data_IF_582732540302
#
_entry.id   IF_582732540302
#
_cell.length_a   1.000
_cell.length_b   1.000
_cell.length_c   1.000
_cell.angle_alpha   90.00
_cell.angle_beta   90.00
_cell.angle_gamma   90.00
#
_symmetry.space_group_name_H-M   'P 1'
#
loop_
_entity.id
_entity.type
_entity.pdbx_description
1 polymer ?
#
# COMPACT_ATOMS: atom_id res chain seq x y z
N UNK A 1 13.89 -28.31 2.10
CA UNK A 1 13.12 -27.90 0.42
C UNK A 1 12.21 -27.64 1.03
N UNK A 2 11.33 -26.27 1.38
CA UNK A 2 9.91 -26.61 0.84
C UNK A 2 9.43 -26.93 -0.54
N UNK A 3 8.46 -26.81 -0.68
CA UNK A 3 7.41 -27.10 -2.11
C UNK A 3 6.12 -25.97 -2.29
N UNK A 4 7.16 -25.04 -2.42
CA UNK A 4 6.13 -23.80 -2.41
C UNK A 4 5.29 -23.81 -3.98
N UNK A 5 4.03 -24.04 -3.76
CA UNK A 5 3.06 -23.75 -4.85
C UNK A 5 3.03 -22.19 -5.51
N UNK A 6 2.81 -21.88 -6.63
CA UNK A 6 2.58 -20.79 -7.11
C UNK A 6 1.25 -20.19 -6.60
N UNK A 7 0.70 -19.23 -6.14
CA UNK A 7 -0.57 -18.75 -5.51
C UNK A 7 -1.74 -19.21 -6.64
N UNK A 8 -2.76 -19.70 -6.50
CA UNK A 8 -3.79 -20.35 -7.65
C UNK A 8 -4.10 -18.67 -7.63
N UNK A 9 -3.99 -18.66 -9.10
CA UNK A 9 -4.62 -17.61 -9.80
C UNK A 9 -6.05 -17.66 -10.40
N UNK A 10 -7.15 -17.38 -9.40
CA UNK A 10 -8.27 -17.60 -10.43
C UNK A 10 -8.24 -16.16 -11.59
N UNK A 11 -8.19 -16.80 -12.38
CA UNK A 11 -8.34 -15.75 -13.61
C UNK A 11 -10.33 -15.52 -13.46
N UNK A 12 -11.11 -14.71 -13.01
CA UNK A 12 -12.40 -14.49 -13.32
C UNK A 12 -12.19 -13.24 -14.26
N UNK A 13 -12.90 -13.55 -16.05
CA UNK A 13 -12.98 -12.83 -16.89
C UNK A 13 -14.64 -12.23 -16.37
N UNK A 14 -14.76 -11.62 -15.29
CA UNK A 14 -16.22 -10.79 -14.85
C UNK A 14 -15.85 -9.54 -16.34
N UNK A 15 -16.82 -9.62 -16.45
CA UNK A 15 -17.22 -8.33 -17.64
C UNK A 15 -17.36 -7.01 -17.59
N UNK A 16 -16.91 -7.00 -16.59
CA UNK A 16 -17.09 -5.23 -15.96
C UNK A 16 -16.31 -4.52 -17.42
N UNK A 17 -17.43 -3.36 -17.47
CA UNK A 17 -17.17 -2.57 -18.96
C UNK A 17 -15.94 -1.89 -19.04
N UNK A 18 -14.95 -3.13 -19.79
CA UNK A 18 -14.00 -2.67 -21.07
C UNK A 18 -12.32 -2.79 -20.08
N UNK A 19 -12.06 -3.86 -19.09
CA UNK A 19 -10.42 -4.69 -18.67
C UNK A 19 -10.49 -6.09 -18.14
N UNK A 20 -9.51 -6.45 -17.92
CA UNK A 20 -9.46 -7.92 -17.60
C UNK A 20 -9.06 -7.36 -16.07
N UNK A 21 -9.56 -8.71 -15.23
CA UNK A 21 -9.26 -8.73 -14.02
C UNK A 21 -8.79 -10.01 -13.36
N UNK A 22 -7.93 -10.12 -12.65
CA UNK A 22 -7.38 -11.35 -11.79
C UNK A 22 -7.75 -11.09 -10.65
N UNK A 23 -7.88 -12.47 -9.92
CA UNK A 23 -7.62 -12.95 -8.41
C UNK A 23 -6.85 -13.71 -8.30
N UNK A 24 -6.04 -13.72 -6.98
CA UNK A 24 -4.58 -14.28 -6.00
C UNK A 24 -5.10 -14.02 -4.88
N UNK A 25 -5.38 -15.48 -4.00
CA UNK A 25 -5.38 -15.80 -3.02
C UNK A 25 -4.45 -16.27 -2.19
N UNK A 26 -3.88 -16.56 -1.01
CA UNK A 26 -2.82 -17.11 0.00
C UNK A 26 -3.33 -18.53 -0.41
N UNK A 27 -2.40 -19.39 -0.21
CA UNK A 27 -2.64 -21.27 -0.36
C UNK A 27 -3.52 -21.34 0.72
N UNK A 28 -3.27 -20.79 2.18
CA UNK A 28 -4.27 -21.04 3.34
C UNK A 28 -5.30 -19.74 3.27
N UNK A 29 -5.89 -19.61 3.86
CA UNK A 29 -7.20 -18.36 4.54
C UNK A 29 -6.47 -18.13 5.48
N UNK A 30 -5.43 -16.89 5.85
CA UNK A 30 -5.13 -16.36 7.02
C UNK A 30 -5.47 -14.33 6.35
N UNK A 31 -5.15 -13.73 7.35
CA UNK A 31 -5.55 -12.30 7.49
C UNK A 31 -4.12 -11.57 6.59
N UNK A 32 -4.43 -10.73 5.92
CA UNK A 32 -3.45 -9.75 5.34
C UNK A 32 -1.57 -9.56 6.34
N UNK A 33 -2.28 -9.34 7.53
CA UNK A 33 -1.17 -8.66 8.43
C UNK A 33 -0.74 -10.52 8.85
N UNK A 34 -1.39 -11.26 9.11
CA UNK A 34 -0.56 -12.60 9.59
C UNK A 34 0.27 -13.20 8.75
N UNK A 35 -0.37 -13.02 7.20
CA UNK A 35 0.43 -13.27 6.07
C UNK A 35 1.82 -12.39 6.05
N UNK A 36 1.77 -11.40 6.68
CA UNK A 36 3.08 -10.36 6.05
C UNK A 36 4.05 -10.80 7.44
N UNK A 37 3.76 -11.42 8.82
CA UNK A 37 4.32 -11.80 9.81
C UNK A 37 3.38 -11.29 10.78
N UNK A 38 2.61 -10.42 10.88
CA UNK A 38 2.08 -9.80 12.11
C UNK A 38 2.51 -8.09 12.10
N UNK A 39 1.96 -7.67 13.16
CA UNK A 39 2.69 -5.76 13.44
C UNK A 39 3.67 -6.11 14.09
N UNK A 40 4.86 -6.98 14.23
CA UNK A 40 5.67 -6.63 15.57
C UNK A 40 6.96 -7.41 14.73
N UNK A 41 6.71 -7.99 13.83
CA UNK A 41 7.93 -8.66 13.27
C UNK A 41 8.76 -7.51 12.97
N UNK A 42 9.69 -8.34 13.37
CA UNK A 42 11.23 -7.35 12.32
C UNK A 42 11.54 -8.06 11.01
N UNK A 43 11.48 -7.05 10.22
CA UNK A 43 12.63 -7.51 9.10
C UNK A 43 13.92 -8.53 9.00
N UNK A 44 13.41 -9.48 9.17
CA UNK A 44 14.58 -10.57 9.42
C UNK A 44 14.61 -10.89 7.41
N UNK A 45 15.73 -10.98 6.45
CA UNK A 45 15.58 -11.32 4.88
C UNK A 45 15.91 -12.50 5.12
N UNK A 46 16.42 -13.32 5.93
CA UNK A 46 15.83 -14.44 6.39
C UNK A 46 14.54 -15.41 6.58
N UNK A 47 13.52 -14.33 7.11
CA UNK A 47 12.67 -14.79 7.93
C UNK A 47 11.67 -15.65 6.59
N UNK A 48 10.50 -16.95 7.09
CA UNK A 48 9.19 -17.54 6.12
C UNK A 48 8.89 -16.65 5.86
N UNK A 49 8.62 -14.87 6.53
CA UNK A 49 7.29 -14.38 6.30
C UNK A 49 8.03 -13.32 4.60
N UNK A 50 9.42 -13.18 5.21
CA UNK A 50 10.16 -12.49 3.69
C UNK A 50 9.74 -13.14 2.51
N UNK A 51 10.26 -13.97 2.54
CA UNK A 51 10.29 -15.31 1.20
C UNK A 51 8.80 -15.53 0.63
N UNK A 52 7.96 -15.49 1.49
CA UNK A 52 6.81 -15.95 1.28
C UNK A 52 5.92 -14.56 0.41
N UNK A 53 5.91 -13.83 0.98
CA UNK A 53 5.35 -12.17 0.53
C UNK A 53 5.99 -12.02 -0.81
N UNK A 54 7.43 -11.89 -0.42
CA UNK A 54 8.30 -11.54 -1.80
C UNK A 54 7.59 -12.04 -3.23
N UNK A 55 7.85 -13.62 -3.22
CA UNK A 55 7.43 -14.62 -3.93
C UNK A 55 5.95 -14.67 -4.21
N UNK A 56 4.95 -14.38 -3.77
CA UNK A 56 3.56 -14.14 -3.65
C UNK A 56 3.57 -12.77 -4.72
N UNK A 57 3.89 -11.54 -4.13
CA UNK A 57 4.03 -10.29 -5.44
C UNK A 57 4.59 -10.61 -6.39
N UNK A 58 6.07 -11.30 -6.67
CA UNK A 58 6.52 -11.54 -8.15
C UNK A 58 5.85 -12.34 -8.56
N UNK A 59 5.07 -13.71 -8.14
CA UNK A 59 4.42 -14.32 -9.16
C UNK A 59 3.41 -13.77 -9.99
N UNK A 60 2.78 -12.73 -9.21
CA UNK A 60 1.32 -11.46 -9.31
C UNK A 60 1.94 -11.16 -10.78
N UNK A 61 2.93 -10.29 -10.50
CA UNK A 61 4.20 -9.38 -11.18
C UNK A 61 4.32 -10.62 -12.57
N UNK A 62 5.01 -11.54 -12.39
CA UNK A 62 4.97 -12.57 -13.38
C UNK A 62 3.95 -12.85 -14.02
N UNK A 63 3.14 -13.34 -13.54
CA UNK A 63 1.47 -13.56 -14.10
C UNK A 63 0.87 -12.00 -15.04
N UNK A 64 1.09 -11.06 -14.14
CA UNK A 64 0.10 -9.95 -14.97
C UNK A 64 1.00 -9.06 -15.94
N UNK A 65 2.15 -8.89 -15.78
CA UNK A 65 3.01 -8.02 -17.05
C UNK A 65 3.67 -8.97 -17.65
N UNK A 66 4.46 -10.24 -17.41
CA UNK A 66 5.10 -11.15 -18.28
C UNK A 66 4.01 -11.84 -18.78
N UNK A 67 3.49 -12.63 -18.79
CA UNK A 67 2.82 -13.74 -19.52
C UNK A 67 1.38 -12.72 -20.73
N UNK A 68 0.63 -11.75 -19.67
CA UNK A 68 -0.92 -11.35 -19.83
C UNK A 68 -0.51 -10.01 -20.37
N UNK A 69 0.96 -9.84 -20.65
CA UNK A 69 1.37 -8.45 -21.09
C UNK A 69 0.71 -7.04 -20.56
N UNK A 70 0.20 -7.26 -19.32
CA UNK A 70 -1.12 -5.96 -18.82
C UNK A 70 0.23 -4.72 -17.95
N UNK A 71 0.77 -3.75 -18.58
CA UNK A 71 1.87 -3.18 -17.87
C UNK A 71 1.00 -2.29 -16.68
N UNK A 72 -0.27 -1.77 -17.52
CA UNK A 72 -1.38 -0.72 -16.47
C UNK A 72 -2.43 -1.19 -16.13
N UNK A 73 -1.91 -1.12 -14.42
CA UNK A 73 -3.31 -2.05 -13.71
C UNK A 73 -3.12 -1.39 -12.38
N UNK A 74 -4.68 -1.87 -11.53
CA UNK A 74 -4.16 -1.16 -9.99
C UNK A 74 -4.27 -2.63 -9.30
N UNK A 75 -3.47 -3.24 -8.45
CA UNK A 75 -3.05 -3.74 -7.46
C UNK A 75 -3.94 -3.50 -6.08
N UNK A 76 -5.16 -4.19 -6.19
CA UNK A 76 -5.94 -3.96 -4.68
C UNK A 76 -5.88 -5.11 -4.03
N UNK A 77 -5.23 -4.52 -2.72
CA UNK A 77 -5.50 -5.67 -1.43
C UNK A 77 -6.99 -5.53 -0.61
N UNK A 78 -7.57 -6.68 -0.77
CA UNK A 78 -8.61 -6.55 0.53
C UNK A 78 -8.92 -7.49 1.46
N UNK A 79 -9.48 -7.22 2.86
CA UNK A 79 -9.69 -8.37 3.33
C UNK A 79 -11.62 -8.81 3.46
N UNK A 80 -11.10 -10.48 3.32
CA UNK A 80 -12.29 -10.93 3.38
C UNK A 80 -12.44 -12.15 4.64
N UNK A 81 -13.34 -11.67 5.84
CA UNK A 81 -13.58 -12.57 6.96
C UNK A 81 -13.93 -13.80 6.56
N UNK A 82 -14.19 -14.87 5.97
CA UNK A 82 -14.13 -15.86 5.15
C UNK A 82 -13.59 -16.38 4.64
N UNK A 83 -12.22 -16.03 3.50
CA UNK A 83 -11.57 -15.76 3.04
C UNK A 83 -10.00 -15.68 3.06
N UNK A 84 -9.77 -15.30 4.06
CA UNK A 84 -9.04 -14.36 4.18
C UNK A 84 -8.68 -12.97 3.52
N UNK A 85 -7.37 -12.79 3.02
CA UNK A 85 -7.31 -11.34 1.89
C UNK A 85 -7.20 -12.10 0.58
N UNK A 86 -7.60 -11.22 -0.30
CA UNK A 86 -7.19 -11.08 -1.52
C UNK A 86 -6.38 -10.25 -2.60
N UNK A 87 -5.94 -10.28 -3.38
CA UNK A 87 -5.24 -9.80 -4.06
C UNK A 87 -5.92 -9.70 -5.38
N UNK A 88 -6.14 -8.06 -5.94
CA UNK A 88 -7.74 -7.75 -7.56
C UNK A 88 -6.24 -7.28 -7.75
N UNK A 89 -6.60 -7.61 -9.37
CA UNK A 89 -5.85 -6.98 -10.34
C UNK A 89 -6.51 -6.31 -11.58
N UNK A 90 -6.69 -5.19 -11.54
CA UNK A 90 -7.75 -4.33 -12.45
C UNK A 90 -6.86 -3.71 -13.81
N UNK A 91 -6.96 -4.40 -14.67
CA UNK A 91 -6.54 -3.53 -15.80
C UNK A 91 -7.14 -2.02 -16.22
N UNK A 92 -6.22 -0.91 -16.34
CA UNK A 92 -6.50 0.37 -16.42
C UNK A 92 -5.89 1.30 -17.66
N UNK A 93 -6.92 1.51 -18.03
CA UNK A 93 -6.84 2.27 -19.95
C UNK A 93 -6.57 3.90 -19.58
N UNK A 94 -5.77 4.12 -19.18
CA UNK A 94 -5.54 5.65 -18.70
C UNK A 94 -4.39 6.38 -19.33
N UNK A 95 -4.30 7.46 -19.59
CA UNK A 95 -2.94 8.36 -19.86
C UNK A 95 -2.17 8.31 -18.83
N UNK A 96 -0.45 8.30 -19.50
CA UNK A 96 0.14 8.38 -18.89
C UNK A 96 0.24 9.75 -17.95
N UNK A 97 0.42 9.50 -16.76
CA UNK A 97 1.00 10.30 -15.91
C UNK A 97 1.84 11.83 -16.54
N UNK A 98 1.29 13.06 -16.19
CA UNK A 98 1.89 14.42 -16.83
C UNK A 98 4.01 14.40 -16.05
N UNK A 99 4.47 14.59 -17.06
CA UNK A 99 5.85 14.75 -16.65
C UNK A 99 5.92 15.46 -15.66
N UNK A 100 6.73 15.39 -14.63
CA UNK A 100 7.04 16.98 -13.49
C UNK A 100 8.12 16.89 -13.57
N UNK A 101 9.17 18.24 -13.22
CA UNK A 101 10.57 18.36 -13.61
C UNK A 101 10.96 17.57 -11.92
N UNK A 102 10.41 17.51 -10.67
CA UNK A 102 10.64 17.37 -9.45
C UNK A 102 9.50 16.33 -8.95
N UNK A 103 9.90 14.99 -8.83
CA UNK A 103 8.52 14.37 -7.97
C UNK A 103 8.79 14.55 -6.39
N UNK A 104 7.03 14.83 -6.20
CA UNK A 104 7.07 15.09 -4.93
C UNK A 104 7.12 14.38 -3.44
N UNK A 105 7.73 13.09 -4.37
CA UNK A 105 7.90 11.89 -3.43
C UNK A 105 9.43 12.13 -2.87
N UNK A 106 10.32 12.48 -4.07
CA UNK A 106 11.54 12.46 -3.94
C UNK A 106 12.06 14.04 -3.27
N UNK A 107 11.50 14.64 -3.19
CA UNK A 107 11.87 16.25 -3.52
C UNK A 107 11.70 15.91 -1.49
N UNK A 108 12.12 15.25 -0.92
CA UNK A 108 12.47 16.04 0.60
C UNK A 108 12.11 17.23 1.20
N UNK A 109 12.42 18.49 0.52
CA UNK A 109 12.55 19.96 0.47
C UNK A 109 11.41 20.70 0.46
N UNK A 110 10.65 20.00 -0.40
CA UNK A 110 9.24 20.44 -0.55
C UNK A 110 8.19 20.21 0.78
N UNK A 111 7.87 21.89 0.77
CA UNK A 111 6.73 21.76 2.08
C UNK A 111 5.89 20.45 2.52
N UNK A 112 5.30 20.79 1.03
CA UNK A 112 4.07 19.74 0.95
C UNK A 112 4.53 17.89 1.73
N UNK A 113 5.91 18.04 1.63
CA UNK A 113 6.46 16.18 1.38
C UNK A 113 6.56 16.54 3.47
N UNK A 114 7.19 18.01 3.64
CA UNK A 114 7.49 18.61 5.10
C UNK A 114 6.18 18.08 6.02
N UNK A 115 5.08 18.78 5.84
CA UNK A 115 4.10 18.71 6.23
C UNK A 115 3.38 17.36 6.67
N UNK A 116 3.31 16.87 5.25
CA UNK A 116 2.51 15.91 5.14
C UNK A 116 3.09 14.12 5.64
N UNK A 117 4.66 14.28 5.56
CA UNK A 117 5.47 12.72 6.18
C UNK A 117 5.06 12.97 7.75
N UNK A 118 4.62 11.23 7.12
CA UNK A 118 5.21 10.60 8.99
C UNK A 118 6.05 9.91 8.85
N UNK A 119 7.19 10.38 10.34
CA UNK A 119 8.50 9.91 10.75
C UNK A 119 8.03 8.40 11.73
N UNK A 120 8.65 7.31 10.93
CA UNK A 120 8.60 5.83 12.05
C UNK A 120 10.00 5.63 11.49
N UNK A 121 10.37 4.82 12.87
CA UNK A 121 11.93 4.31 12.49
C UNK A 121 11.87 2.85 12.33
N UNK A 122 10.74 2.54 11.81
CA UNK A 122 10.58 0.64 11.45
C UNK A 122 11.45 0.62 10.10
N UNK A 123 11.50 1.51 9.18
CA UNK A 123 11.91 1.15 7.48
C UNK A 123 12.81 2.02 7.19
N UNK A 124 14.00 1.50 6.34
CA UNK A 124 15.15 2.19 5.34
C UNK A 124 14.78 2.40 4.32
N UNK A 125 13.90 1.63 3.21
CA UNK A 125 13.35 1.59 2.14
C UNK A 125 12.20 1.97 1.76
N UNK A 126 11.58 2.28 2.72
CA UNK A 126 9.91 3.33 2.60
C UNK A 126 10.12 4.43 3.68
N UNK A 127 9.49 5.22 2.90
CA UNK A 127 8.39 6.08 3.35
C UNK A 127 6.45 6.42 3.47
N UNK A 128 6.27 6.87 4.92
CA UNK A 128 4.79 7.46 4.67
C UNK A 128 4.86 8.44 4.85
N UNK A 129 3.42 9.33 4.08
CA UNK A 129 3.04 10.08 4.52
C UNK A 129 1.44 10.20 4.56
N UNK A 130 0.62 11.24 4.95
CA UNK A 130 -1.02 11.32 5.14
C UNK A 130 -1.14 11.90 4.10
N UNK A 131 -2.46 11.92 2.96
CA UNK A 131 -3.11 12.73 2.40
C UNK A 131 -4.06 13.23 2.93
N UNK A 132 -4.45 14.66 2.14
CA UNK A 132 -5.83 15.58 2.67
C UNK A 132 -6.59 14.88 3.43
N UNK A 133 -7.48 15.60 3.88
CA UNK A 133 -8.42 15.34 4.91
C UNK A 133 -9.78 14.57 4.04
N UNK A 134 -9.65 14.88 2.89
CA UNK A 134 -10.88 14.18 2.42
C UNK A 134 -10.91 12.64 2.20
N UNK A 135 -9.73 12.09 2.59
CA UNK A 135 -8.93 10.97 1.87
C UNK A 135 -8.61 9.94 3.49
N UNK A 136 -9.40 9.37 3.87
CA UNK A 136 -8.87 8.20 5.13
C UNK A 136 -7.96 7.55 5.19
N UNK A 137 -6.79 7.96 4.53
CA UNK A 137 -5.62 7.19 4.03
C UNK A 137 -4.70 7.27 4.32
N UNK A 138 -3.13 6.63 4.06
CA UNK A 138 -2.02 6.25 4.47
C UNK A 138 -1.76 6.28 3.48
N UNK A 139 -0.24 6.89 2.70
CA UNK A 139 0.66 6.65 1.73
C UNK A 139 1.97 6.12 1.51
N UNK A 140 2.24 4.83 1.61
CA UNK A 140 3.39 4.29 1.80
C UNK A 140 4.29 4.23 0.19
N UNK A 141 5.77 4.87 0.04
CA UNK A 141 6.10 5.05 -1.13
C UNK A 141 7.57 4.40 -0.84
N UNK A 142 8.53 3.85 -2.04
CA UNK A 142 9.72 3.46 -1.70
C UNK A 142 10.22 4.69 -1.96
N UNK A 143 11.68 5.26 -0.74
CA UNK A 143 12.76 5.87 -1.10
C UNK A 143 13.13 6.16 -2.17
N UNK A 144 13.82 4.85 -3.16
CA UNK A 144 14.04 5.35 -4.10
C UNK A 144 12.99 5.59 -4.88
N UNK A 145 13.10 6.31 -5.93
CA UNK A 145 12.33 6.99 -7.17
C UNK A 145 12.04 5.14 -8.39
N UNK A 146 10.95 5.05 -8.02
CA UNK A 146 10.05 3.86 -8.93
C UNK A 146 9.03 3.89 -9.63
N UNK A 147 8.78 3.58 -10.78
CA UNK A 147 7.23 3.36 -11.09
C UNK A 147 7.44 1.88 -11.10
N UNK A 148 7.56 1.04 -11.88
CA UNK A 148 6.59 -0.19 -11.44
C UNK A 148 6.48 -1.10 -10.35
N UNK A 149 5.95 -2.29 -10.14
CA UNK A 149 6.41 -2.78 -8.44
C UNK A 149 7.45 -3.91 -9.09
N UNK A 150 7.57 -4.08 -10.02
CA UNK A 150 8.19 -4.92 -11.31
C UNK A 150 9.85 -4.02 -10.88
N UNK A 151 9.66 -3.13 -10.82
CA UNK A 151 11.31 -2.14 -10.59
C UNK A 151 11.93 -2.25 -9.25
N UNK A 152 10.83 -2.33 -7.93
CA UNK A 152 10.90 -2.99 -6.65
C UNK A 152 12.36 -3.39 -6.53
N UNK A 153 13.26 -3.23 -5.50
CA UNK A 153 13.84 -4.84 -5.01
C UNK A 153 12.60 -5.60 -3.85
N UNK A 154 13.42 -6.77 -3.55
CA UNK A 154 12.37 -7.88 -2.96
C UNK A 154 12.38 -7.21 -0.99
N UNK A 155 13.28 -6.26 -0.79
CA UNK A 155 13.21 -5.84 0.51
C UNK A 155 11.84 -4.34 0.38
N UNK A 156 11.85 -3.59 -0.89
CA UNK A 156 11.05 -2.26 -0.74
C UNK A 156 9.76 -3.20 -0.76
N UNK A 157 9.29 -4.35 -1.56
CA UNK A 157 8.00 -5.15 -2.03
C UNK A 157 7.60 -5.24 -0.75
N UNK A 158 8.69 -6.24 0.42
CA UNK A 158 7.90 -6.32 1.65
C UNK A 158 7.76 -5.26 2.69
N UNK A 159 9.04 -4.20 2.57
CA UNK A 159 8.95 -3.36 3.42
C UNK A 159 7.64 -2.95 3.64
N UNK A 160 7.20 -2.29 1.60
CA UNK A 160 5.91 -1.60 1.54
C UNK A 160 4.32 -2.21 2.13
N UNK A 161 4.59 -3.54 1.76
CA UNK A 161 3.21 -4.02 2.19
C UNK A 161 3.24 -4.13 3.78
N UNK A 162 4.65 -4.67 4.66
CA UNK A 162 4.54 -4.99 5.83
C UNK A 162 4.42 -3.55 6.32
N UNK A 163 5.09 -2.38 6.11
CA UNK A 163 4.96 -1.20 6.66
C UNK A 163 3.81 -0.64 6.86
N UNK A 164 2.95 -0.98 6.31
CA UNK A 164 1.67 -0.55 5.68
C UNK A 164 0.50 -1.15 6.99
N UNK A 165 0.48 -2.76 7.60
CA UNK A 165 0.36 -3.05 8.42
C UNK A 165 0.60 -2.60 9.59
N UNK A 166 1.81 -2.68 9.71
CA UNK A 166 2.56 -1.83 10.92
C UNK A 166 2.23 -0.67 11.66
N UNK A 167 2.20 0.56 10.38
CA UNK A 167 1.42 1.97 10.29
C UNK A 167 -0.24 1.91 11.54
N UNK A 168 -0.73 0.82 11.06
CA UNK A 168 -2.09 0.81 11.31
C UNK A 168 -2.01 -0.21 12.86
N UNK A 169 -1.08 -0.50 12.94
CA UNK A 169 -0.57 -1.48 14.40
C UNK A 169 -0.63 -0.44 15.29
N UNK A 170 0.84 0.68 15.15
CA UNK A 170 0.90 1.73 15.84
C UNK A 170 0.06 2.80 16.08
N UNK A 171 -0.68 2.84 15.29
CA UNK A 171 -2.08 3.94 15.21
C UNK A 171 -3.28 3.52 16.30
N UNK A 172 -3.30 1.90 15.92
CA UNK A 172 -4.00 1.07 16.99
C UNK A 172 -3.35 0.89 18.41
N UNK A 173 -2.28 0.90 19.36
CA UNK A 173 -1.45 1.15 19.89
C UNK A 173 -1.34 2.00 20.75
N UNK A 174 -1.67 3.63 20.19
CA UNK A 174 -1.66 5.20 20.55
C UNK A 174 -2.64 5.53 20.88
N UNK A 175 -3.84 5.01 19.79
CA UNK A 175 -5.60 5.15 20.06
C UNK A 175 -6.38 4.05 21.19
N UNK A 176 -6.08 3.37 21.54
CA UNK A 176 -6.25 2.24 22.25
C UNK A 176 -7.65 2.31 21.97
N UNK A 177 -8.13 1.75 20.60
CA UNK A 177 -9.00 1.70 20.70
C UNK A 177 -10.01 0.62 20.73
N UNK A 178 -11.67 0.36 20.57
CA UNK A 178 -12.04 -0.86 20.81
C UNK A 178 -12.79 -2.03 20.07
N UNK A 179 -11.67 -2.10 19.68
CA UNK A 179 -11.57 -3.49 18.16
C UNK A 179 -10.52 -3.60 18.11
N UNK A 180 -10.26 -5.24 17.89
CA UNK A 180 -9.25 -5.96 18.11
C UNK A 180 -8.60 -5.80 16.43
N UNK A 181 -7.31 -6.39 16.42
CA UNK A 181 -6.28 -6.71 15.25
C UNK A 181 -6.64 -5.48 14.34
N UNK A 182 -5.50 -5.18 13.25
CA UNK A 182 -5.64 -4.65 12.06
C UNK A 182 -6.31 -4.47 11.04
N UNK A 183 -7.14 -3.31 10.80
CA UNK A 183 -8.33 -3.12 10.04
C UNK A 183 -8.32 -2.13 9.01
N UNK A 184 -7.99 -2.38 7.35
CA UNK A 184 -8.58 -1.83 6.63
C UNK A 184 -9.13 -1.67 5.39
N UNK A 185 -9.69 -0.65 5.13
CA UNK A 185 -11.20 -0.94 4.07
C UNK A 185 -10.51 -1.60 2.57
N UNK A 186 -9.22 -1.35 2.46
CA UNK A 186 -8.45 -1.59 0.55
C UNK A 186 -7.02 -1.09 0.95
N UNK A 187 -6.21 -1.34 0.32
CA UNK A 187 -4.59 -1.30 -0.03
C UNK A 187 -4.62 -0.82 -1.49
N UNK A 188 -4.07 0.11 -2.07
CA UNK A 188 -4.07 0.18 -3.53
C UNK A 188 -2.57 0.69 -4.26
N UNK A 189 -2.42 -0.61 -4.98
CA UNK A 189 -1.23 0.33 -5.49
C UNK A 189 -1.13 0.15 -7.03
N UNK A 190 -1.26 1.34 -7.73
CA UNK A 190 -1.62 1.55 -8.80
C UNK A 190 -0.07 1.31 -9.71
N UNK A 191 -0.45 0.75 -10.90
CA UNK A 191 1.02 0.49 -11.66
C UNK A 191 0.82 1.19 -12.93
N UNK A 192 2.27 1.57 -13.26
CA UNK A 192 2.15 2.23 -14.55
C UNK A 192 1.35 3.48 -14.97
N UNK A 193 0.29 3.44 -15.93
CA UNK A 193 -0.40 4.65 -16.18
C UNK A 193 -1.74 4.68 -15.12
N UNK A 194 -1.55 3.70 -13.86
CA UNK A 194 -2.64 3.45 -13.39
C UNK A 194 -2.78 5.21 -12.29
N UNK A 195 -1.38 5.89 -12.33
CA UNK A 195 -1.01 6.45 -10.99
C UNK A 195 -1.50 7.93 -11.86
N UNK A 196 -1.56 8.72 -10.70
CA UNK A 196 -1.63 10.22 -11.39
C UNK A 196 0.05 10.85 -11.14
N UNK A 197 0.67 10.35 -10.24
CA UNK A 197 2.01 10.67 -10.20
C UNK A 197 2.77 9.61 -10.62
N UNK A 198 4.21 9.82 -10.99
CA UNK A 198 5.35 8.80 -11.82
C UNK A 198 5.38 7.67 -11.05
N UNK A 199 5.90 8.33 -9.30
CA UNK A 199 5.99 7.79 -8.27
C UNK A 199 5.52 6.26 -7.80
N UNK A 200 5.94 5.43 -7.65
CA UNK A 200 4.61 4.07 -6.87
C UNK A 200 4.51 4.16 -5.15
N UNK A 201 2.68 4.38 -5.37
CA UNK A 201 1.95 4.83 -4.15
C UNK A 201 1.48 3.57 -3.87
N UNK A 202 1.87 2.83 -2.69
CA UNK A 202 0.67 2.16 -1.53
C UNK A 202 -0.72 3.24 -0.75
N UNK A 203 -1.55 2.91 -1.68
CA UNK A 203 -2.65 3.78 -0.59
C UNK A 203 -3.03 2.97 0.24
N UNK A 204 -3.26 3.51 1.78
CA UNK A 204 -3.69 2.49 2.63
C UNK A 204 -5.02 2.81 2.83
N UNK A 205 -5.95 2.65 2.43
CA UNK A 205 -7.22 3.30 3.16
C UNK A 205 -8.18 2.57 4.12
N UNK A 206 -8.26 3.43 5.52
CA UNK A 206 -9.12 3.27 6.53
C UNK A 206 -10.39 3.79 7.01
N UNK A 207 -11.30 2.75 7.04
CA UNK A 207 -12.89 3.19 7.33
C UNK A 207 -12.76 4.44 8.03
N UNK A 208 -13.95 5.66 7.63
CA UNK A 208 -13.65 6.98 8.41
C UNK A 208 -13.89 6.69 9.51
N UNK A 209 -14.83 6.17 10.64
CA UNK A 209 -14.92 6.00 12.05
C UNK A 209 -13.63 5.55 12.65
N UNK A 210 -12.62 5.04 12.11
CA UNK A 210 -11.76 4.36 12.77
C UNK A 210 -10.69 5.29 12.50
N UNK A 211 -10.28 5.91 11.38
CA UNK A 211 -9.24 7.18 11.00
C UNK A 211 -9.53 8.33 12.13
N UNK A 212 -11.14 8.33 12.02
CA UNK A 212 -11.17 9.68 13.54
C UNK A 212 -11.10 9.72 14.29
N UNK A 213 -11.20 8.03 14.92
CA UNK A 213 -10.42 7.42 16.08
C UNK A 213 -9.29 7.82 16.62
N UNK A 214 -8.34 7.32 15.42
CA UNK A 214 -6.92 7.59 15.64
C UNK A 214 -6.09 9.58 15.54
N UNK A 215 -7.22 9.71 15.01
CA UNK A 215 -7.08 11.43 14.88
C UNK A 215 -7.24 12.02 16.52
N UNK A 216 -8.30 11.17 17.18
CA UNK A 216 -9.32 12.13 18.02
C UNK A 216 -8.36 11.23 19.30
N UNK A 217 -7.83 10.42 19.54
CA UNK A 217 -7.65 9.44 20.91
C UNK A 217 -5.57 9.24 20.77
N UNK A 218 -5.60 8.95 19.35
CA UNK A 218 -3.82 8.80 19.47
C UNK A 218 -3.06 9.88 18.82
N UNK A 219 -3.33 11.06 18.02
CA UNK A 219 -2.56 11.83 17.74
C UNK A 219 -2.52 13.07 18.39
N UNK A 220 -1.11 13.30 18.46
CA UNK A 220 -0.40 14.69 19.42
C UNK A 220 -1.31 15.97 18.13
N UNK A 221 -0.66 17.05 19.07
CA UNK A 221 -1.15 18.41 18.67
C UNK A 221 -0.46 18.75 17.58
N UNK A 222 0.77 18.33 17.14
CA UNK A 222 1.83 18.77 16.19
C UNK A 222 1.65 17.93 14.79
N UNK A 223 0.93 16.86 15.36
CA UNK A 223 0.50 15.80 14.12
C UNK A 223 -0.68 16.38 13.44
N UNK A 224 -1.65 16.75 14.61
CA UNK A 224 -3.06 17.38 14.55
C UNK A 224 -2.71 18.21 13.75
N UNK A 225 -2.18 19.58 13.96
CA UNK A 225 -1.98 20.77 13.30
C UNK A 225 -1.09 20.64 11.46
N UNK A 226 0.07 19.87 11.67
CA UNK A 226 0.38 19.29 9.89
C UNK A 226 -0.60 18.87 9.28
N UNK A 227 -1.66 17.73 9.93
CA UNK A 227 -2.70 17.49 9.17
C UNK A 227 -3.68 18.83 9.13
N UNK A 228 -4.17 19.66 9.50
CA UNK A 228 -4.90 20.59 9.77
C UNK A 228 -4.07 21.51 8.35
N UNK A 229 -2.52 21.76 7.99
CA UNK A 229 -2.34 22.63 7.41
C UNK A 229 -1.54 22.07 5.91
N UNK A 230 -1.83 20.67 5.63
CA UNK A 230 -2.15 20.25 4.59
C UNK A 230 -3.71 20.30 3.45
N UNK A 231 -4.76 20.88 4.57
CA UNK A 231 -6.01 20.86 3.99
C UNK A 231 -6.47 22.18 3.27
N UNK A 232 -5.15 23.58 3.54
CA UNK A 232 -5.26 24.43 3.62
C UNK A 232 -4.67 24.91 2.07
N UNK A 233 -3.82 23.85 1.30
CA UNK A 233 -2.78 24.08 0.61
C UNK A 233 -3.60 23.41 -0.46
N UNK A 234 -4.09 22.04 -0.21
CA UNK A 234 -4.96 21.39 -1.80
C UNK A 234 -5.69 22.24 -2.28
N UNK A 235 -6.14 23.33 -1.87
CA UNK A 235 -7.50 24.06 -2.75
C UNK A 235 -6.63 24.86 -4.07
N UNK A 236 -4.87 24.88 -4.05
CA UNK A 236 -4.62 25.43 -5.02
C UNK A 236 -3.64 25.03 -6.22
N UNK A 237 -3.21 23.85 -6.08
CA UNK A 237 -1.80 23.29 -6.64
C UNK A 237 -2.14 21.56 -6.94
N UNK A 238 -3.44 21.25 -7.61
CA UNK A 238 -3.61 19.65 -7.94
C UNK A 238 -4.88 19.74 -9.33
#
# INVERSE_FOLDING_TARGET
MSNYQIPRAKKIQNRFKNGREFRFFPEEPCSFADFLGGTESTVSQDGEAFSRVVNFFRDIITKVEIQERMEHFALVVTQDREKGFVVTVIEVHRKPPRKVLNCLSCDTESETNKVSRLEYSFTKSVTTTITSTTRNMFIVTPVRHVERLSECTDEEIFEMFHFAVQLIGEEMKLSNPPWEGVQFEKMTLNHGNARNLEHLHLKVRIVKSQFDWFKKHGWDEDKKERFRQFNCNDTQDL
#
